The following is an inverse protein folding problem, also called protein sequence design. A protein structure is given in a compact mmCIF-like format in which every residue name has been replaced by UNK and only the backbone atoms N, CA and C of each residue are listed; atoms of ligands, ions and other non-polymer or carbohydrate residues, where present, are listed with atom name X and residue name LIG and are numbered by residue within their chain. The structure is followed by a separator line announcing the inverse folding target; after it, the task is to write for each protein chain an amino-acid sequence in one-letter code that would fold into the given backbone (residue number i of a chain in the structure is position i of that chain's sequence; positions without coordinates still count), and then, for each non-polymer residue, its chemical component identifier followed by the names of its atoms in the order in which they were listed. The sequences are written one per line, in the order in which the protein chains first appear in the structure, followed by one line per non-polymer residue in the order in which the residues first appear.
data_IF_239732164666
#
_entry.id   IF_239732164666
#
_cell.length_a   1.000
_cell.length_b   1.000
_cell.length_c   1.000
_cell.angle_alpha   90.00
_cell.angle_beta   90.00
_cell.angle_gamma   90.00
#
_symmetry.space_group_name_H-M   'P 1'
#
loop_
_entity.id
_entity.type
_entity.pdbx_description
1 polymer ?
#
# COMPACT_ATOMS: atom_id res chain seq x y z
N UNK A 1 -36.50 -19.96 -28.08
CA UNK A 1 -35.73 -20.45 -26.61
C UNK A 1 -33.95 -19.72 -27.37
N UNK A 2 -33.85 -18.37 -26.79
CA UNK A 2 -32.39 -17.84 -26.87
C UNK A 2 -32.71 -16.44 -26.10
N UNK A 3 -31.51 -16.49 -25.73
CA UNK A 3 -31.33 -15.30 -24.21
C UNK A 3 -31.11 -16.24 -23.08
N UNK A 4 -30.20 -17.16 -22.89
CA UNK A 4 -29.03 -17.16 -21.39
C UNK A 4 -28.28 -17.16 -21.19
N UNK A 5 -27.49 -16.54 -22.18
CA UNK A 5 -26.17 -16.83 -22.20
C UNK A 5 -24.86 -15.37 -21.88
N UNK A 6 -25.57 -14.28 -21.24
CA UNK A 6 -24.85 -13.26 -21.28
C UNK A 6 -24.84 -12.29 -20.15
N UNK A 7 -25.10 -13.53 -18.79
CA UNK A 7 -24.68 -13.01 -17.44
C UNK A 7 -23.61 -13.23 -16.49
N UNK A 8 -22.96 -14.50 -16.78
CA UNK A 8 -21.74 -14.94 -16.36
C UNK A 8 -20.49 -13.96 -16.46
N UNK A 9 -20.20 -12.98 -17.53
CA UNK A 9 -19.39 -12.77 -17.56
C UNK A 9 -18.77 -11.06 -16.86
N UNK A 10 -19.92 -10.44 -16.22
CA UNK A 10 -20.39 -9.29 -15.72
C UNK A 10 -20.19 -9.77 -13.85
N UNK A 11 -20.52 -10.67 -13.51
CA UNK A 11 -20.39 -11.10 -12.13
C UNK A 11 -18.48 -11.28 -11.63
N UNK A 12 -18.18 -12.01 -13.02
CA UNK A 12 -16.48 -12.22 -12.81
C UNK A 12 -15.16 -11.02 -12.59
N UNK A 13 -15.47 -9.90 -13.18
CA UNK A 13 -15.14 -8.91 -13.34
C UNK A 13 -15.14 -8.24 -11.63
N UNK A 14 -16.21 -8.41 -11.33
CA UNK A 14 -16.29 -7.62 -10.01
C UNK A 14 -16.01 -8.43 -8.77
N UNK A 15 -15.71 -9.76 -8.67
CA UNK A 15 -15.30 -10.57 -7.75
C UNK A 15 -13.45 -10.68 -7.80
N UNK A 16 -13.02 -10.48 -9.00
CA UNK A 16 -11.47 -9.60 -9.29
C UNK A 16 -11.34 -8.43 -8.29
N UNK A 17 -11.59 -7.77 -8.30
CA UNK A 17 -11.54 -6.32 -8.67
C UNK A 17 -11.78 -6.27 -6.90
N UNK A 18 -12.58 -6.95 -5.66
CA UNK A 18 -12.80 -7.52 -4.55
C UNK A 18 -11.56 -8.31 -4.01
N UNK A 19 -10.87 -9.16 -4.54
CA UNK A 19 -9.85 -9.76 -3.91
C UNK A 19 -8.58 -9.11 -3.98
N UNK A 20 -8.65 -8.30 -5.48
CA UNK A 20 -7.59 -7.53 -5.78
C UNK A 20 -7.48 -6.10 -4.55
N UNK A 21 -8.87 -5.84 -3.61
CA UNK A 21 -8.70 -4.45 -2.77
C UNK A 21 -8.02 -5.26 -1.95
N UNK A 22 -8.59 -6.12 -1.25
CA UNK A 22 -8.35 -7.00 0.05
C UNK A 22 -6.77 -7.41 0.08
N UNK A 23 -6.74 -8.03 -1.26
CA UNK A 23 -4.91 -8.36 -1.12
C UNK A 23 -4.08 -7.11 -0.68
N UNK A 24 -4.55 -6.11 -1.15
CA UNK A 24 -3.58 -5.10 -0.99
C UNK A 24 -3.87 -4.46 0.05
N UNK A 25 -4.99 -4.24 0.62
CA UNK A 25 -5.31 -3.80 2.40
C UNK A 25 -4.04 -4.34 3.11
N UNK A 26 -4.14 -6.21 2.97
CA UNK A 26 -3.48 -7.42 3.01
C UNK A 26 -1.91 -7.13 3.82
N UNK A 27 -1.15 -7.02 2.26
CA UNK A 27 -0.08 -5.98 1.78
C UNK A 27 0.16 -5.04 2.94
N UNK A 28 -0.60 -3.83 2.92
CA UNK A 28 -0.16 -2.79 3.86
C UNK A 28 -0.18 -3.11 5.22
N UNK A 29 -1.31 -3.53 5.36
CA UNK A 29 -1.63 -4.14 7.19
C UNK A 29 0.01 -5.02 7.26
N UNK A 30 0.31 -5.83 6.93
CA UNK A 30 0.88 -6.34 6.76
C UNK A 30 2.43 -5.94 6.71
N UNK A 31 2.89 -4.70 5.81
CA UNK A 31 3.88 -3.74 6.16
C UNK A 31 4.09 -2.90 6.85
N UNK A 32 2.87 -2.48 7.69
CA UNK A 32 2.64 -1.73 8.44
C UNK A 32 3.36 -2.23 10.13
N UNK A 33 2.80 -3.46 10.22
CA UNK A 33 3.43 -4.33 11.16
C UNK A 33 4.86 -4.48 11.25
N UNK A 34 5.41 -4.82 9.72
CA UNK A 34 6.70 -4.99 9.86
C UNK A 34 7.58 -3.52 10.11
N UNK A 35 6.97 -2.69 9.88
CA UNK A 35 7.45 -0.95 9.93
C UNK A 35 7.91 -0.84 11.84
N UNK A 36 6.20 -1.15 12.57
CA UNK A 36 6.37 -1.04 13.56
C UNK A 36 7.44 -2.12 14.62
N UNK A 37 7.54 -3.33 14.26
CA UNK A 37 7.81 -3.81 14.46
C UNK A 37 9.83 -3.62 13.68
N UNK A 38 10.27 -2.91 13.08
CA UNK A 38 11.65 -2.64 12.67
C UNK A 38 12.03 -1.46 14.01
N UNK A 39 13.21 -1.78 13.89
CA UNK A 39 13.88 -0.93 14.18
C UNK A 39 13.85 0.91 13.69
N UNK A 40 14.00 2.29 14.46
CA UNK A 40 13.77 3.03 14.14
C UNK A 40 14.69 3.46 12.87
N UNK A 41 16.02 3.08 13.19
CA UNK A 41 16.89 3.59 11.77
C UNK A 41 16.63 2.20 10.81
N UNK A 42 15.76 1.30 10.46
CA UNK A 42 15.40 0.36 9.44
C UNK A 42 13.83 0.80 8.81
N UNK A 43 13.21 1.63 9.89
CA UNK A 43 11.87 2.13 9.29
C UNK A 43 11.71 2.91 8.15
N UNK A 44 12.66 3.68 8.05
CA UNK A 44 12.89 4.78 6.94
C UNK A 44 13.26 4.03 5.43
N UNK A 45 13.16 2.68 5.52
CA UNK A 45 13.94 1.84 4.50
C UNK A 45 12.91 1.69 3.81
N UNK A 46 11.54 1.58 4.34
CA UNK A 46 10.57 0.82 4.25
C UNK A 46 9.20 2.16 3.39
N UNK A 47 9.52 3.34 3.73
CA UNK A 47 9.31 4.71 2.83
C UNK A 47 8.56 4.59 1.54
N UNK A 48 9.90 3.84 0.71
CA UNK A 48 9.48 3.52 -0.83
C UNK A 48 8.29 2.40 -1.07
N UNK A 49 8.89 1.24 -0.06
CA UNK A 49 7.98 0.28 -0.69
C UNK A 49 6.30 0.68 -0.08
N UNK A 50 6.10 1.96 0.96
CA UNK A 50 4.47 2.40 1.35
C UNK A 50 4.06 3.06 -0.13
N UNK A 51 5.35 3.44 -0.05
CA UNK A 51 5.21 4.86 -1.29
C UNK A 51 4.14 3.51 -2.71
N UNK A 52 5.30 2.85 -2.52
CA UNK A 52 4.62 2.17 -4.05
C UNK A 52 3.01 1.23 -3.52
N UNK A 53 2.77 0.84 -2.60
CA UNK A 53 1.45 0.70 -2.61
C UNK A 53 0.37 1.35 -2.51
N UNK A 54 0.68 2.45 -1.82
CA UNK A 54 -0.36 3.75 -1.82
C UNK A 54 -0.35 4.14 -3.02
N UNK A 55 0.30 4.60 -4.28
CA UNK A 55 0.76 4.63 -5.75
C UNK A 55 -0.38 3.34 -6.18
N UNK A 56 -0.14 2.31 -5.72
CA UNK A 56 -0.75 1.37 -6.47
C UNK A 56 -2.18 0.96 -6.46
N UNK A 57 -2.88 1.27 -5.09
CA UNK A 57 -3.94 2.07 -4.77
C UNK A 57 -4.79 2.78 -5.08
N UNK A 58 -3.89 3.97 -5.32
CA UNK A 58 -4.42 5.20 -6.23
C UNK A 58 -4.86 4.83 -7.77
N UNK A 59 -4.04 4.44 -8.35
CA UNK A 59 -3.72 3.80 -9.62
C UNK A 59 -4.85 2.99 -10.19
N UNK A 60 -5.52 2.12 -8.87
CA UNK A 60 -6.81 1.16 -8.70
C UNK A 60 -7.86 1.86 -8.65
N UNK A 61 -7.88 3.21 -8.06
CA UNK A 61 -9.09 3.58 -7.51
C UNK A 61 -9.67 3.55 -6.15
N UNK A 62 -8.63 2.58 -5.53
CA UNK A 62 -8.80 2.10 -4.04
C UNK A 62 -8.25 2.88 -2.95
N UNK A 63 -9.44 3.47 -1.82
CA UNK A 63 -8.94 4.30 -1.26
C UNK A 63 -7.90 4.09 0.00
N UNK A 64 -6.70 5.00 0.36
CA UNK A 64 -5.68 4.90 1.18
C UNK A 64 -6.25 4.81 2.57
N UNK A 65 -6.03 3.87 3.25
CA UNK A 65 -6.57 4.64 4.89
C UNK A 65 -5.54 5.92 5.39
N UNK A 66 -6.42 6.58 6.15
CA UNK A 66 -5.12 7.57 6.58
C UNK A 66 -3.92 7.44 7.59
N UNK A 67 -4.28 6.21 8.62
CA UNK A 67 -3.11 5.79 9.08
C UNK A 67 -2.31 5.37 8.50
N UNK A 68 -2.24 4.92 7.07
CA UNK A 68 -1.02 4.71 5.89
C UNK A 68 -0.43 5.77 5.56
N UNK A 69 -1.60 6.53 5.30
CA UNK A 69 -0.47 8.63 5.14
C UNK A 69 0.25 8.71 6.00
N UNK A 70 -0.41 8.99 7.63
CA UNK A 70 0.31 9.09 8.02
C UNK A 70 1.69 8.75 8.78
N UNK A 71 1.85 7.49 8.68
CA UNK A 71 2.79 5.98 8.59
C UNK A 71 3.79 7.10 7.14
N UNK A 72 2.97 6.74 6.24
CA UNK A 72 4.38 7.14 5.20
C UNK A 72 4.79 8.41 5.34
N UNK A 73 4.06 9.77 6.17
CA UNK A 73 4.57 11.19 6.01
C UNK A 73 5.81 10.83 7.42
N UNK A 74 5.44 9.94 8.30
CA UNK A 74 6.43 9.85 9.23
C UNK A 74 8.03 9.22 9.00
N UNK A 75 7.83 8.44 8.08
CA UNK A 75 8.82 7.77 7.52
C UNK A 75 9.51 7.86 6.09
N UNK A 76 9.02 9.32 5.75
CA UNK A 76 9.81 10.45 5.17
C UNK A 76 10.56 11.22 5.47
N UNK A 77 9.77 11.80 6.31
CA UNK A 77 10.64 12.71 7.48
C UNK A 77 11.94 11.88 8.30
N UNK A 78 11.76 10.84 8.87
CA UNK A 78 12.66 10.12 9.32
C UNK A 78 14.23 9.56 8.89
N UNK A 79 13.46 9.41 6.88
CA UNK A 79 14.18 9.29 5.59
C UNK A 79 15.37 9.89 5.59
N UNK A 80 14.16 11.78 5.52
CA UNK A 80 15.60 12.71 5.35
C UNK A 80 16.45 12.84 6.26
N UNK A 81 16.07 12.71 8.14
CA UNK A 81 17.32 12.93 8.41
C UNK A 81 17.68 12.29 8.98
N UNK A 82 17.95 10.49 8.44
CA UNK A 82 18.87 9.60 8.27
C UNK A 82 19.96 9.94 7.11
N UNK A 83 19.07 10.64 6.24
CA UNK A 83 20.13 10.86 4.92
C UNK A 83 21.11 12.14 5.01
N UNK A 84 20.77 12.82 6.15
CA UNK A 84 21.37 14.24 6.62
C UNK A 84 22.76 13.62 7.51
N UNK A 85 22.41 12.23 8.34
CA UNK A 85 23.45 12.59 9.41
C UNK A 85 24.32 11.98 9.07
N UNK A 86 24.51 11.01 8.28
CA UNK A 86 25.32 10.66 7.49
C UNK A 86 26.20 11.37 6.51
N UNK A 87 25.88 12.71 6.26
CA UNK A 87 27.02 13.67 5.69
C UNK A 87 28.88 13.95 6.84
N UNK A 88 29.67 12.87 6.72
CA UNK A 88 31.11 13.41 6.88
C UNK A 88 31.42 14.56 6.81
N UNK A 89 31.30 15.54 8.46
CA UNK A 89 32.35 16.57 7.43
C UNK A 89 33.81 16.50 7.38
#
# INVERSE_FOLDING_TARGET
MSDESEQDDEKTMKEEEEVIMTELNTQLLTLKEQIRDASPDMRPAFAPQLAGLIATMNEKGIPVPAEIQDLHDDLVNESIEAQFDNMPV
#
